data_IF_058603189812
#
_entry.id   IF_058603189812
#
_cell.length_a   1.000
_cell.length_b   1.000
_cell.length_c   1.000
_cell.angle_alpha   90.00
_cell.angle_beta   90.00
_cell.angle_gamma   90.00
#
_symmetry.space_group_name_H-M   'P 1'
#
loop_
_entity.id
_entity.type
_entity.pdbx_description
1 polymer ?
#
# COMPACT_ATOMS: atom_id res chain seq x y z
N UNK A 1 1.99 16.38 13.53
CA UNK A 1 2.13 15.21 14.66
C UNK A 1 1.15 14.39 14.97
N UNK A 2 -0.14 14.98 14.67
CA UNK A 2 -1.74 14.72 15.54
C UNK A 2 -1.75 12.92 14.66
N UNK A 3 -1.32 13.06 12.68
CA UNK A 3 -1.14 11.96 11.96
C UNK A 3 -0.41 11.19 12.31
N UNK A 4 0.93 11.61 13.07
CA UNK A 4 1.72 10.70 13.22
C UNK A 4 1.08 9.74 14.51
N UNK A 5 0.85 10.50 15.23
CA UNK A 5 0.56 10.01 16.31
C UNK A 5 -0.34 9.01 16.13
N UNK A 6 -1.54 9.06 15.48
CA UNK A 6 -2.75 8.13 15.29
C UNK A 6 -1.71 6.34 14.44
N UNK A 7 -0.94 6.47 13.43
CA UNK A 7 -0.29 5.48 12.24
C UNK A 7 0.75 4.49 13.85
N UNK A 8 1.80 5.69 14.48
CA UNK A 8 1.85 4.79 15.76
C UNK A 8 1.27 3.43 16.58
N UNK A 9 0.08 4.63 16.49
CA UNK A 9 -1.35 4.20 17.82
C UNK A 9 -1.36 2.65 17.11
N UNK A 10 -1.75 2.77 15.48
CA UNK A 10 -2.42 1.55 14.77
C UNK A 10 -1.19 0.38 14.80
N UNK A 11 -0.03 0.71 14.61
CA UNK A 11 0.86 -0.53 14.22
C UNK A 11 0.80 -0.94 16.18
N UNK A 12 1.25 -0.11 17.03
CA UNK A 12 1.68 -0.27 18.67
C UNK A 12 0.34 -1.06 19.29
N UNK A 13 -1.12 -0.64 19.27
CA UNK A 13 -2.19 -1.15 19.63
C UNK A 13 -2.26 -2.87 18.70
N UNK A 14 -1.51 -3.51 17.56
CA UNK A 14 -1.55 -4.79 17.76
C UNK A 14 -0.82 -5.33 17.62
N UNK A 15 0.60 -4.60 18.06
CA UNK A 15 1.88 -5.64 18.26
C UNK A 15 2.04 -6.05 16.99
N UNK A 16 2.26 -5.36 15.87
CA UNK A 16 2.29 -5.55 14.33
C UNK A 16 3.88 -6.07 14.54
N UNK A 17 4.44 -6.78 14.13
CA UNK A 17 5.82 -7.80 14.14
C UNK A 17 6.53 -6.94 12.85
N UNK A 18 5.79 -7.21 11.37
CA UNK A 18 5.88 -6.32 10.04
C UNK A 18 4.90 -5.48 9.54
N UNK A 19 5.32 -4.43 9.16
CA UNK A 19 4.46 -3.05 8.66
C UNK A 19 5.23 -3.18 7.24
N UNK A 20 4.45 -3.52 5.84
CA UNK A 20 4.62 -3.39 4.52
C UNK A 20 4.36 -1.45 4.27
N UNK A 21 5.60 -1.05 3.33
CA UNK A 21 5.41 0.08 4.01
C UNK A 21 6.17 0.78 2.32
N UNK A 22 5.87 1.93 1.87
CA UNK A 22 6.51 3.02 0.83
C UNK A 22 8.03 3.66 1.54
N UNK A 23 8.75 3.76 0.49
CA UNK A 23 9.59 4.41 0.91
C UNK A 23 9.66 5.92 1.96
N UNK A 24 8.20 6.50 1.46
CA UNK A 24 7.60 7.64 2.54
C UNK A 24 7.57 8.05 3.64
N UNK A 25 6.97 6.16 3.88
CA UNK A 25 6.78 5.89 5.12
C UNK A 25 7.96 5.51 5.97
N UNK A 26 8.90 4.95 5.43
CA UNK A 26 10.04 4.95 6.48
C UNK A 26 10.39 5.76 7.68
N UNK A 27 10.45 6.78 7.68
CA UNK A 27 10.30 7.96 8.90
C UNK A 27 9.52 7.44 9.92
N UNK A 28 8.22 7.24 9.50
CA UNK A 28 7.07 6.94 10.64
C UNK A 28 7.17 5.62 11.33
N UNK A 29 7.81 4.56 10.68
CA UNK A 29 7.68 3.58 11.26
C UNK A 29 9.12 3.51 12.18
N UNK A 30 10.56 4.27 11.52
CA UNK A 30 11.87 4.15 12.65
C UNK A 30 11.08 5.06 13.84
N UNK A 31 10.33 6.07 13.82
CA UNK A 31 9.57 6.61 15.07
C UNK A 31 9.11 5.81 16.03
N UNK A 32 8.27 5.08 15.16
CA UNK A 32 7.37 3.64 16.32
C UNK A 32 8.41 3.17 16.62
N UNK A 33 9.29 2.66 16.05
CA UNK A 33 10.55 1.70 16.75
C UNK A 33 11.08 2.49 18.11
N UNK A 34 11.15 3.87 17.45
CA UNK A 34 11.92 4.54 19.10
C UNK A 34 10.94 4.81 19.75
N UNK A 35 9.78 4.80 19.50
CA UNK A 35 8.57 4.75 20.88
C UNK A 35 8.55 3.39 21.77
N UNK A 36 8.42 2.59 20.82
CA UNK A 36 8.43 1.17 21.57
C UNK A 36 9.61 0.92 21.90
N UNK A 37 11.04 0.74 21.42
CA UNK A 37 12.54 0.76 22.24
C UNK A 37 12.21 1.36 23.35
N UNK A 38 12.16 2.84 23.68
CA UNK A 38 11.86 3.39 24.88
C UNK A 38 10.85 3.27 26.00
N UNK A 39 9.56 2.74 25.68
CA UNK A 39 8.97 2.13 26.31
C UNK A 39 8.86 1.46 27.02
N UNK A 40 9.64 0.01 26.10
CA UNK A 40 9.79 -1.42 27.00
C UNK A 40 10.99 -0.84 27.27
N UNK A 41 12.47 0.07 27.24
CA UNK A 41 13.37 0.12 28.62
C UNK A 41 13.04 0.59 29.49
N UNK A 42 12.04 1.81 29.27
CA UNK A 42 11.00 2.35 30.76
C UNK A 42 10.45 1.37 31.87
N UNK A 43 9.49 0.39 31.21
CA UNK A 43 8.53 0.02 31.39
C UNK A 43 8.21 -1.71 31.85
N UNK A 44 9.56 -2.11 30.32
CA UNK A 44 9.44 -3.86 30.51
C UNK A 44 8.51 -4.01 29.03
N UNK A 45 9.30 -5.23 28.81
CA UNK A 45 8.75 -5.69 27.66
C UNK A 45 7.50 -5.65 27.32
N UNK A 46 6.42 -4.89 26.86
CA UNK A 46 4.85 -5.22 26.56
C UNK A 46 4.57 -4.92 25.31
N UNK A 47 5.34 -4.15 24.15
CA UNK A 47 5.26 -3.57 23.16
C UNK A 47 6.43 -4.34 22.53
N UNK A 48 5.79 -4.64 21.47
CA UNK A 48 6.50 -5.30 19.53
C UNK A 48 7.02 -3.98 19.14
N UNK A 49 8.46 -4.49 18.59
CA UNK A 49 8.85 -3.62 17.68
C UNK A 49 8.94 -3.96 16.19
N UNK A 50 8.33 -3.14 15.71
CA UNK A 50 7.29 -3.61 14.40
C UNK A 50 9.14 -3.17 12.91
N UNK A 51 8.87 -4.28 11.95
CA UNK A 51 10.00 -4.56 11.14
C UNK A 51 9.32 -4.05 9.97
N UNK A 52 10.42 -2.98 9.15
CA UNK A 52 9.98 -2.43 8.00
C UNK A 52 9.56 -3.34 6.90
N UNK A 53 9.18 -3.69 5.82
CA UNK A 53 9.03 -4.60 4.55
C UNK A 53 8.76 -3.76 3.68
N UNK A 54 9.92 -3.46 3.15
CA UNK A 54 9.52 -2.68 1.38
C UNK A 54 9.06 -3.59 0.43
N UNK A 55 8.29 -3.12 -1.00
CA UNK A 55 8.34 -3.96 -2.04
C UNK A 55 9.85 -4.62 -2.55
N UNK A 56 9.85 -5.63 -3.09
CA UNK A 56 11.33 -6.48 -3.48
C UNK A 56 11.49 -5.44 -4.79
N UNK A 57 10.31 -4.76 -6.15
CA UNK A 57 10.44 -4.00 -7.05
C UNK A 57 10.70 -2.84 -7.02
N UNK A 58 11.55 -2.32 -7.31
CA UNK A 58 11.57 -0.49 -7.06
C UNK A 58 10.97 -0.10 -7.96
N UNK A 59 10.14 -0.29 -9.19
CA UNK A 59 9.11 0.28 -9.60
C UNK A 59 7.86 0.13 -8.80
N UNK A 60 7.11 -0.34 -7.98
CA UNK A 60 6.37 -0.49 -6.77
C UNK A 60 7.00 0.53 -6.18
N UNK A 61 7.94 1.06 -5.42
CA UNK A 61 8.31 1.65 -4.07
C UNK A 61 7.15 3.15 -4.37
N UNK A 62 7.31 3.56 -5.54
CA UNK A 62 6.84 4.67 -5.92
C UNK A 62 5.98 4.84 -7.43
N UNK A 63 4.54 4.45 -7.41
CA UNK A 63 4.42 4.43 -8.68
C UNK A 63 4.16 5.85 -9.25
N UNK A 64 4.45 6.67 -10.61
CA UNK A 64 3.90 8.35 -10.63
C UNK A 64 2.24 8.13 -11.17
N UNK A 65 1.62 9.68 -11.39
CA UNK A 65 0.76 9.27 -11.61
C UNK A 65 0.44 9.65 -13.46
N UNK A 66 -0.49 9.49 -13.53
CA UNK A 66 -0.73 8.87 -15.44
C UNK A 66 -0.01 10.13 -16.17
N UNK A 67 0.12 11.59 -15.56
CA UNK A 67 0.70 12.25 -16.13
C UNK A 67 2.07 12.67 -16.27
N UNK A 68 2.64 11.39 -15.38
CA UNK A 68 4.62 11.30 -15.60
C UNK A 68 5.28 12.48 -14.82
N UNK A 69 4.74 13.53 -14.12
CA UNK A 69 5.06 14.21 -13.08
C UNK A 69 5.26 14.55 -11.73
N UNK A 70 3.92 14.00 -11.39
CA UNK A 70 3.83 14.30 -10.10
C UNK A 70 3.10 12.34 -9.21
N UNK A 71 3.45 12.60 -7.98
CA UNK A 71 3.34 11.38 -7.54
C UNK A 71 1.39 11.15 -7.51
N UNK A 72 1.28 9.97 -7.84
CA UNK A 72 -0.56 9.90 -7.80
C UNK A 72 -1.38 10.59 -6.61
N UNK A 73 -2.12 11.23 -7.12
CA UNK A 73 -2.86 12.06 -6.28
C UNK A 73 -4.64 11.77 -6.72
N UNK A 74 -5.55 11.40 -5.77
CA UNK A 74 -7.04 12.07 -6.20
C UNK A 74 -7.10 13.17 -6.53
N UNK A 75 -6.94 14.39 -5.55
CA UNK A 75 -6.94 15.38 -6.16
C UNK A 75 -6.49 16.30 -7.45
N UNK A 76 -5.47 15.41 -7.81
CA UNK A 76 -4.91 15.69 -9.32
C UNK A 76 -5.27 15.10 -10.37
N UNK A 77 -6.42 14.29 -10.35
CA UNK A 77 -7.28 13.41 -10.89
C UNK A 77 -5.96 12.49 -12.04
N UNK A 78 -5.27 12.35 -11.62
CA UNK A 78 -3.79 11.82 -12.28
C UNK A 78 -3.67 9.93 -11.90
N UNK A 79 -4.65 9.42 -11.25
CA UNK A 79 -4.79 7.76 -10.44
C UNK A 79 -5.57 6.96 -11.17
N UNK A 80 -5.59 6.47 -11.83
CA UNK A 80 -6.02 4.71 -12.24
C UNK A 80 -6.72 4.17 -10.98
N UNK A 81 -7.84 4.47 -10.22
CA UNK A 81 -7.92 3.89 -9.86
C UNK A 81 -8.69 2.07 -9.87
N UNK A 82 -9.22 0.98 -8.77
CA UNK A 82 -9.07 -0.35 -8.60
C UNK A 82 -10.55 -1.05 -9.19
N UNK A 83 -11.70 0.25 -8.67
CA UNK A 83 -12.64 0.61 -9.50
C UNK A 83 -13.10 0.80 -10.68
N UNK A 84 -12.23 1.42 -11.19
CA UNK A 84 -12.95 1.87 -12.34
C UNK A 84 -13.10 1.06 -13.51
N UNK A 85 -13.97 1.01 -14.38
CA UNK A 85 -14.40 0.28 -15.48
C UNK A 85 -13.55 0.29 -16.74
N UNK A 86 -13.41 -0.92 -17.28
CA UNK A 86 -12.54 -0.62 -18.09
C UNK A 86 -12.18 0.04 -19.20
N UNK A 87 -13.34 1.17 -20.13
CA UNK A 87 -12.90 2.29 -20.63
C UNK A 87 -12.36 3.08 -20.36
N UNK A 88 -12.38 3.89 -18.98
CA UNK A 88 -12.14 4.74 -18.10
C UNK A 88 -10.83 4.29 -18.10
N UNK A 89 -10.13 2.94 -17.35
CA UNK A 89 -8.53 2.77 -17.57
C UNK A 89 -8.40 3.06 -19.08
N UNK A 90 -8.95 2.22 -19.85
CA UNK A 90 -8.23 2.63 -21.04
C UNK A 90 -7.96 3.69 -21.71
N UNK A 91 -8.92 4.70 -21.61
CA UNK A 91 -8.55 6.23 -21.37
C UNK A 91 -7.63 7.13 -20.90
N UNK A 92 -7.51 6.49 -19.59
CA UNK A 92 -6.27 6.89 -18.89
C UNK A 92 -5.24 6.48 -19.27
N UNK A 93 -4.85 5.14 -19.49
CA UNK A 93 -3.69 4.52 -20.44
C UNK A 93 -3.47 5.31 -21.34
N UNK A 94 -4.48 5.49 -22.58
CA UNK A 94 -4.50 5.93 -23.94
C UNK A 94 -3.34 7.17 -23.51
N UNK A 95 -4.12 8.21 -22.73
CA UNK A 95 -3.35 9.67 -21.90
C UNK A 95 -2.00 9.52 -21.50
N UNK A 96 -1.52 8.74 -20.91
CA UNK A 96 -0.26 8.54 -20.09
C UNK A 96 0.68 9.53 -20.58
N UNK A 97 1.76 10.28 -19.76
CA UNK A 97 3.17 10.28 -20.52
C UNK A 97 3.68 9.44 -21.14
N UNK A 98 4.35 9.47 -22.24
CA UNK A 98 5.05 9.00 -22.93
C UNK A 98 7.03 9.95 -23.39
N UNK A 99 7.40 9.82 -24.19
CA UNK A 99 8.95 10.36 -24.69
C UNK A 99 8.30 11.26 -25.57
N UNK A 100 8.03 12.82 -25.03
CA UNK A 100 8.14 13.75 -26.03
C UNK A 100 8.72 14.24 -27.36
N UNK A 101 9.78 13.58 -27.41
CA UNK A 101 10.76 13.06 -28.60
C UNK A 101 10.39 12.46 -29.30
N UNK A 102 9.88 11.46 -29.14
CA UNK A 102 9.53 10.22 -29.67
C UNK A 102 8.13 10.53 -30.92
N UNK A 103 8.28 11.10 -31.96
CA UNK A 103 7.42 11.74 -32.33
C UNK A 103 6.95 10.68 -33.76
N UNK A 104 7.95 9.92 -34.52
CA UNK A 104 7.45 8.98 -35.53
C UNK A 104 7.78 7.57 -34.90
N UNK A 105 7.32 6.53 -35.32
CA UNK A 105 7.72 5.46 -34.99
C UNK A 105 8.50 4.70 -35.56
N UNK A 106 9.52 5.83 -35.67
CA UNK A 106 11.16 5.19 -36.51
C UNK A 106 12.10 5.94 -35.32
N UNK A 107 12.05 7.17 -34.74
CA UNK A 107 12.42 7.24 -34.09
C UNK A 107 12.86 6.94 -32.44
N UNK A 108 13.89 6.77 -32.30
CA UNK A 108 14.57 6.43 -30.95
C UNK A 108 13.78 7.14 -29.85
N UNK A 109 12.92 6.25 -28.83
CA UNK A 109 12.30 6.33 -27.86
C UNK A 109 13.14 6.25 -26.28
N UNK A 110 12.87 6.69 -25.38
CA UNK A 110 13.43 6.93 -24.34
C UNK A 110 12.02 6.04 -23.29
N UNK A 111 13.12 5.35 -22.22
CA UNK A 111 12.44 4.82 -21.65
C UNK A 111 12.17 5.41 -19.76
N UNK A 112 13.13 6.23 -19.95
CA UNK A 112 13.70 6.97 -18.31
C UNK A 112 12.41 7.89 -18.29
N UNK A 113 11.74 7.83 -17.42
CA UNK A 113 10.69 8.77 -17.51
C UNK A 113 9.28 8.54 -17.74
N UNK A 114 9.38 7.21 -18.74
CA UNK A 114 8.51 7.06 -19.68
C UNK A 114 7.40 6.38 -18.44
N UNK A 115 6.19 7.30 -18.00
CA UNK A 115 4.72 6.38 -17.33
C UNK A 115 4.60 5.01 -17.73
N UNK A 116 4.28 4.59 -19.22
CA UNK A 116 3.50 3.38 -19.51
C UNK A 116 4.78 2.46 -19.53
N UNK A 117 6.62 2.74 -19.42
CA UNK A 117 6.74 1.36 -19.07
C UNK A 117 7.67 1.81 -17.68
N UNK A 118 7.29 2.44 -16.50
CA UNK A 118 7.13 1.70 -15.43
C UNK A 118 6.15 1.66 -15.11
N UNK A 119 4.73 1.37 -15.56
CA UNK A 119 3.87 0.82 -15.21
C UNK A 119 3.91 -0.56 -15.55
N UNK A 120 4.69 -1.12 -16.71
CA UNK A 120 4.69 -1.93 -17.18
C UNK A 120 5.80 -3.16 -16.03
N UNK A 121 6.88 -2.20 -16.01
CA UNK A 121 7.88 -2.93 -14.50
C UNK A 121 6.94 -3.05 -13.49
N UNK A 122 5.88 -2.69 -13.40
CA UNK A 122 5.50 -2.81 -11.95
C UNK A 122 4.25 -4.17 -12.37
N UNK A 123 3.47 -4.34 -13.17
CA UNK A 123 1.80 -4.93 -13.27
C UNK A 123 2.73 -6.13 -14.58
N UNK A 124 3.69 -5.93 -15.35
CA UNK A 124 4.27 -6.80 -15.87
C UNK A 124 4.16 -7.94 -15.97
N UNK A 125 3.85 -9.46 -16.22
CA UNK A 125 4.14 -10.57 -16.31
C UNK A 125 4.66 -11.16 -17.06
N UNK A 126 5.91 -12.64 -17.50
CA UNK A 126 5.79 -13.29 -19.05
C UNK A 126 4.68 -13.97 -19.42
N UNK A 127 3.39 -14.10 -18.89
CA UNK A 127 2.39 -14.36 -19.20
C UNK A 127 1.76 -13.87 -20.23
N UNK A 128 1.97 -12.40 -20.01
CA UNK A 128 1.18 -11.39 -20.97
C UNK A 128 2.15 -11.23 -22.23
N UNK A 129 3.31 -11.51 -22.35
CA UNK A 129 3.72 -11.69 -23.60
C UNK A 129 3.23 -12.83 -24.47
N UNK A 130 3.30 -13.44 -23.91
CA UNK A 130 1.97 -14.46 -24.74
C UNK A 130 1.11 -14.58 -24.83
N UNK A 131 0.08 -13.93 -24.58
CA UNK A 131 -1.60 -13.81 -24.95
C UNK A 131 -1.47 -12.23 -25.64
N UNK A 132 -0.85 -11.81 -25.10
CA UNK A 132 -0.94 -10.25 -26.39
C UNK A 132 0.13 -9.35 -26.72
N UNK A 133 1.22 -9.57 -26.84
CA UNK A 133 2.23 -9.34 -27.52
C UNK A 133 3.38 -10.18 -28.25
N UNK A 134 2.55 -11.75 -28.64
CA UNK A 134 3.69 -12.51 -28.83
C UNK A 134 4.77 -12.33 -29.62
N UNK A 135 4.95 -11.39 -30.42
CA UNK A 135 6.14 -10.61 -31.46
C UNK A 135 7.59 -10.41 -30.74
N UNK A 136 7.28 -10.43 -29.09
CA UNK A 136 8.72 -10.10 -27.85
C UNK A 136 8.23 -11.60 -26.84
N UNK A 137 9.64 -11.85 -26.40
CA UNK A 137 9.78 -12.72 -25.25
C UNK A 137 9.69 -12.00 -24.09
N UNK A 138 9.87 -10.88 -23.82
CA UNK A 138 9.98 -10.49 -22.67
C UNK A 138 10.27 -8.93 -22.77
N UNK A 139 9.96 -8.04 -21.52
CA UNK A 139 9.91 -7.04 -21.34
C UNK A 139 11.21 -6.00 -21.93
N UNK A 140 12.09 -6.52 -21.66
CA UNK A 140 13.63 -6.45 -21.64
C UNK A 140 13.55 -5.93 -23.38
N UNK A 141 13.25 -6.73 -24.10
CA UNK A 141 13.17 -7.21 -25.40
C UNK A 141 12.32 -5.61 -26.25
N UNK A 142 11.21 -5.56 -25.54
CA UNK A 142 10.15 -4.48 -25.57
C UNK A 142 10.88 -3.37 -25.91
N UNK A 143 11.40 -2.96 -24.29
CA UNK A 143 12.12 -2.29 -24.33
C UNK A 143 13.44 -1.84 -25.23
N UNK A 144 13.99 -2.94 -25.16
CA UNK A 144 15.48 -2.62 -26.62
C UNK A 144 14.73 -2.12 -27.88
N UNK A 145 13.23 -2.30 -28.39
CA UNK A 145 12.88 -2.75 -29.62
C UNK A 145 12.24 -0.95 -29.87
N UNK A 146 11.69 -0.51 -28.32
CA UNK A 146 11.14 1.48 -28.30
C UNK A 146 12.76 1.49 -28.50
N UNK A 147 13.51 1.97 -27.86
CA UNK A 147 14.74 2.89 -27.89
C UNK A 147 15.48 2.68 -28.89
N UNK A 148 15.27 1.73 -30.05
CA UNK A 148 16.26 1.68 -30.98
C UNK A 148 15.39 2.17 -32.65
N UNK A 149 13.88 2.21 -32.14
CA UNK A 149 13.10 2.96 -32.90
C UNK A 149 12.50 1.63 -33.88
N UNK A 150 10.72 2.26 -34.63
CA UNK A 150 10.50 1.13 -35.23
C UNK A 150 8.89 0.76 -34.06
N UNK A 151 8.79 0.52 -32.90
CA UNK A 151 8.01 0.83 -32.31
C UNK A 151 7.18 1.97 -31.26
N UNK A 152 6.13 2.13 -32.02
CA UNK A 152 4.79 3.42 -31.78
C UNK A 152 4.36 3.40 -30.00
N UNK A 153 4.09 4.74 -29.55
CA UNK A 153 3.69 4.69 -28.19
C UNK A 153 1.94 3.74 -28.17
N UNK A 154 1.34 3.88 -29.34
CA UNK A 154 0.22 3.38 -29.46
C UNK A 154 0.07 1.59 -29.04
N UNK A 155 1.13 0.97 -29.67
CA UNK A 155 1.40 -0.17 -29.53
C UNK A 155 1.60 -0.70 -28.37
N UNK A 156 2.45 -0.07 -27.53
CA UNK A 156 3.08 -0.26 -25.81
C UNK A 156 1.74 0.01 -25.28
N UNK A 157 1.01 1.26 -25.12
CA UNK A 157 -0.08 1.35 -24.26
C UNK A 157 -1.25 0.56 -24.45
N UNK A 158 -1.21 0.10 -25.92
CA UNK A 158 -1.96 -0.86 -25.85
C UNK A 158 -1.93 -1.96 -24.93
N UNK A 159 -0.32 -2.93 -25.21
CA UNK A 159 -0.23 -3.80 -24.16
C UNK A 159 -0.32 -3.62 -22.56
N UNK A 160 0.23 -2.79 -22.42
CA UNK A 160 -0.10 -1.88 -20.62
C UNK A 160 -1.83 -1.71 -20.43
N UNK A 161 -2.38 -1.65 -21.29
CA UNK A 161 -3.97 -1.79 -20.51
C UNK A 161 -4.50 -3.05 -21.04
N UNK A 162 -4.01 -4.36 -21.96
CA UNK A 162 -4.87 -5.42 -21.83
C UNK A 162 -3.81 -6.07 -20.01
N UNK A 163 -2.36 -5.73 -19.99
CA UNK A 163 -2.10 -6.15 -18.67
C UNK A 163 -2.71 -5.46 -17.61
N UNK A 164 -3.05 -4.65 -17.08
CA UNK A 164 -3.66 -3.52 -16.22
C UNK A 164 -5.66 -4.16 -16.08
N UNK A 165 -6.16 -4.51 -17.42
CA UNK A 165 -7.32 -5.30 -17.24
C UNK A 165 -7.19 -6.35 -16.63
N UNK A 166 -6.34 -6.96 -17.31
CA UNK A 166 -6.39 -8.60 -16.53
C UNK A 166 -6.11 -8.43 -15.17
N UNK A 167 -5.00 -7.29 -14.60
CA UNK A 167 -4.78 -7.61 -13.39
C UNK A 167 -6.22 -6.76 -12.46
N UNK A 168 -6.73 -6.02 -12.63
CA UNK A 168 -7.65 -5.63 -12.36
C UNK A 168 -9.23 -5.78 -12.41
N UNK A 169 -9.58 -6.61 -13.22
CA UNK A 169 -11.02 -7.65 -13.40
C UNK A 169 -11.27 -8.24 -12.10
N UNK A 170 -10.40 -9.24 -11.66
CA UNK A 170 -10.90 -9.99 -10.69
C UNK A 170 -11.52 -8.88 -9.35
N UNK A 171 -10.46 -8.00 -8.93
CA UNK A 171 -10.87 -6.23 -7.86
C UNK A 171 -12.09 -6.02 -8.54
N UNK A 172 -12.52 -5.93 -9.57
CA UNK A 172 -13.70 -5.55 -9.88
C UNK A 172 -14.90 -6.15 -9.63
N UNK A 173 -15.00 -7.72 -10.16
CA UNK A 173 -16.00 -8.65 -9.90
C UNK A 173 -16.19 -8.82 -8.77
N UNK A 174 -14.85 -9.27 -7.86
CA UNK A 174 -15.11 -9.27 -6.53
C UNK A 174 -15.84 -8.11 -5.71
N UNK A 175 -15.44 -6.42 -6.24
CA UNK A 175 -16.02 -5.50 -5.79
C UNK A 175 -17.78 -5.60 -5.86
N UNK A 176 -17.94 -6.34 -7.58
CA UNK A 176 -19.72 -6.11 -8.03
C UNK A 176 -20.20 -7.05 -7.59
N UNK A 177 -19.85 -7.81 -6.94
CA UNK A 177 -19.93 -9.68 -6.63
C UNK A 177 -20.61 -8.74 -4.64
N UNK A 178 -19.77 -8.17 -4.30
CA UNK A 178 -20.19 -8.02 -2.53
C UNK A 178 -21.13 -6.52 -2.58
N UNK A 179 -21.04 -5.94 -3.68
CA UNK A 179 -22.46 -4.79 -3.75
C UNK A 179 -23.24 -5.42 -3.74
N UNK A 180 -23.63 -6.57 -4.30
CA UNK A 180 -25.16 -7.20 -4.06
C UNK A 180 -25.80 -7.30 -2.54
N UNK A 181 -25.01 -7.46 -1.73
CA UNK A 181 -25.07 -7.82 -0.60
C UNK A 181 -24.41 -6.65 0.78
N UNK A 182 -24.98 -5.32 0.26
CA UNK A 182 -24.49 -4.44 1.51
C UNK A 182 -24.58 -4.83 2.82
N UNK A 183 -25.47 -5.42 3.69
CA UNK A 183 -25.73 -5.85 4.75
C UNK A 183 -24.78 -6.55 5.57
N UNK A 184 -24.34 -7.40 4.35
CA UNK A 184 -23.22 -8.37 4.70
C UNK A 184 -21.97 -7.99 4.90
N UNK A 185 -21.55 -6.77 4.01
CA UNK A 185 -20.32 -5.97 4.37
C UNK A 185 -20.66 -5.46 5.66
N UNK A 186 -22.04 -4.99 6.24
CA UNK A 186 -21.84 -3.97 7.67
C UNK A 186 -21.78 -5.08 8.89
N UNK A 187 -21.89 -6.07 8.44
CA UNK A 187 -21.96 -7.45 9.51
C UNK A 187 -20.46 -7.69 9.93
N UNK A 188 -19.75 -7.93 8.59
CA UNK A 188 -18.56 -8.01 8.45
C UNK A 188 -17.57 -7.02 8.69
N UNK A 189 -17.58 -5.83 8.51
CA UNK A 189 -16.68 -4.98 9.24
C UNK A 189 -17.09 -4.71 10.80
N UNK A 190 -18.35 -4.70 11.62
CA UNK A 190 -18.62 -4.91 12.67
C UNK A 190 -18.08 -6.34 13.19
N UNK A 191 -17.62 -7.48 13.10
CA UNK A 191 -17.41 -8.65 13.36
C UNK A 191 -15.57 -7.95 13.44
N UNK A 192 -15.21 -7.88 12.36
CA UNK A 192 -13.71 -7.44 11.95
C UNK A 192 -13.27 -6.29 13.69
N UNK A 193 -13.94 -5.04 13.25
CA UNK A 193 -14.51 -4.34 14.50
C UNK A 193 -14.07 -4.80 15.93
N UNK A 194 -15.29 -5.66 16.11
CA UNK A 194 -15.17 -6.52 17.64
C UNK A 194 -14.05 -6.98 17.67
N UNK A 195 -13.36 -7.96 16.92
CA UNK A 195 -12.09 -8.65 16.69
C UNK A 195 -10.88 -7.46 17.18
N UNK A 196 -10.70 -6.35 16.52
CA UNK A 196 -9.88 -5.64 16.32
C UNK A 196 -9.95 -5.08 17.80
N UNK A 197 -11.15 -4.62 18.20
CA UNK A 197 -11.13 -3.66 19.51
C UNK A 197 -10.49 -4.95 20.99
N UNK A 198 -10.85 -5.95 20.94
CA UNK A 198 -10.48 -6.89 22.08
C UNK A 198 -8.36 -7.25 22.00
N UNK A 199 -7.99 -6.98 20.84
CA UNK A 199 -6.66 -7.16 20.68
C UNK A 199 -6.27 -5.92 21.01
N UNK A 200 -6.96 -4.82 20.41
CA UNK A 200 -6.02 -3.50 21.01
C UNK A 200 -6.60 -3.22 22.64
N UNK A 201 -7.48 -3.39 22.94
CA UNK A 201 -8.08 -3.74 24.62
C UNK A 201 -7.29 -4.34 25.50
N UNK A 202 -6.69 -5.61 24.80
CA UNK A 202 -5.62 -6.34 25.87
C UNK A 202 -4.03 -5.49 25.67
N UNK A 203 -3.85 -4.96 24.81
CA UNK A 203 -2.57 -4.13 24.49
C UNK A 203 -2.18 -3.31 25.06
N UNK A 204 -3.45 -2.32 25.38
CA UNK A 204 -3.77 -1.29 26.42
C UNK A 204 -3.72 -1.95 27.64
N UNK A 205 -4.51 -3.02 28.20
CA UNK A 205 -4.27 -3.34 29.38
C UNK A 205 -2.73 -3.67 29.66
N UNK A 206 -2.35 -4.57 29.05
CA UNK A 206 -0.46 -4.29 29.19
C UNK A 206 0.30 -3.47 29.07
N UNK A 207 0.19 -2.28 28.32
CA UNK A 207 0.76 -1.02 28.71
C UNK A 207 0.43 -0.71 30.07
N UNK A 208 -0.89 -0.15 30.79
CA UNK A 208 -1.57 0.04 31.61
C UNK A 208 -0.83 -0.11 33.40
N UNK A 209 -0.76 -1.57 33.08
CA UNK A 209 -0.22 -2.70 33.75
C UNK A 209 1.50 -2.15 33.93
N UNK A 210 2.22 -2.56 32.71
CA UNK A 210 3.44 -2.20 32.70
C UNK A 210 3.25 -0.39 33.08
N UNK A 211 2.80 0.40 32.97
CA UNK A 211 3.16 1.79 33.71
C UNK A 211 2.83 2.07 34.92
N UNK A 212 2.08 0.93 35.58
CA UNK A 212 1.09 0.82 36.61
C UNK A 212 0.42 1.84 37.16
N UNK A 213 -0.57 2.20 36.12
CA UNK A 213 -1.72 3.06 35.76
C UNK A 213 -3.28 2.32 35.94
N UNK A 214 -2.98 0.94 36.15
CA UNK A 214 -4.29 0.24 36.10
C UNK A 214 -4.93 0.15 37.42
N UNK A 215 -4.22 1.06 38.45
CA UNK A 215 -4.68 1.34 39.79
C UNK A 215 -6.26 0.76 40.26
N UNK A 216 -7.26 0.95 39.47
CA UNK A 216 -8.81 0.57 40.05
C UNK A 216 -8.71 -1.00 39.49
N UNK A 217 -8.02 -1.99 38.53
CA UNK A 217 -7.89 -3.02 38.46
C UNK A 217 -6.98 -4.30 39.09
N UNK A 218 -5.90 -3.04 39.86
CA UNK A 218 -5.10 -3.69 41.07
C UNK A 218 -5.43 -3.66 42.01
N UNK A 219 -6.17 -5.08 42.84
CA UNK A 219 -6.60 -5.80 43.78
C UNK A 219 -5.58 -5.75 44.84
N UNK A 220 -4.11 -5.81 45.05
CA UNK A 220 -3.18 -5.86 45.57
C UNK A 220 -2.74 -4.57 46.44
N UNK A 221 -2.59 -3.41 45.28
CA UNK A 221 -2.66 -2.54 45.65
C UNK A 221 -3.69 -2.03 46.21
N UNK A 222 -5.39 -2.35 46.09
CA UNK A 222 -6.60 -1.65 46.58
C UNK A 222 -6.42 -2.09 48.09
N UNK A 223 -5.75 -3.64 48.36
CA UNK A 223 -5.68 -4.41 49.40
C UNK A 223 -4.73 -3.46 50.22
N UNK A 224 -3.68 -3.31 49.70
CA UNK A 224 -2.21 -2.67 50.73
C UNK A 224 -2.61 -1.13 51.16
N UNK A 225 -3.79 -0.51 50.35
CA UNK A 225 -4.19 1.00 50.71
C UNK A 225 -5.09 0.56 51.88
N UNK A 226 -6.17 -0.16 51.49
CA UNK A 226 -6.86 -0.44 52.33
C UNK A 226 -7.00 -0.59 53.96
N UNK A 227 -5.75 -1.86 54.30
CA UNK A 227 -4.53 -2.19 54.71
C UNK A 227 -4.13 -0.98 55.82
N UNK A 228 -3.56 -0.42 55.23
CA UNK A 228 -2.39 1.28 55.53
C UNK A 228 -3.13 2.46 55.94
N UNK A 229 -4.66 2.49 55.08
CA UNK A 229 -5.79 3.67 55.58
C UNK A 229 -6.85 2.97 55.58
N UNK A 230 -7.48 2.30 55.95
CA UNK A 230 -8.71 1.50 56.31
C UNK A 230 -8.66 1.87 57.73
N UNK A 231 -9.33 2.45 58.56
CA UNK A 231 -9.35 3.14 60.06
C UNK A 231 -11.03 2.10 60.31
#
# INVERSE_FOLDING_TARGET
>A
QRQMCIRDRDITAFKATTVPVGEDQMPMIEQTQEIVHKFNTVYGEALVQPKIMLPENDSCRRLPGIDGKAKMSKSLGNCIYLSEEPDEIKKKVMSMYTDPDHIKITDPGKIEGNTVFTYLDAFCQPEHFERYLPDYANLDELKAHYQRGGLGDVKVKKFLNNVLQETLEPIRNRRKELEKDIPAIYEMLKKGSEEAEKVAAQTLADVKAAMKINYFDDLDLIRSQAERYGK
#
